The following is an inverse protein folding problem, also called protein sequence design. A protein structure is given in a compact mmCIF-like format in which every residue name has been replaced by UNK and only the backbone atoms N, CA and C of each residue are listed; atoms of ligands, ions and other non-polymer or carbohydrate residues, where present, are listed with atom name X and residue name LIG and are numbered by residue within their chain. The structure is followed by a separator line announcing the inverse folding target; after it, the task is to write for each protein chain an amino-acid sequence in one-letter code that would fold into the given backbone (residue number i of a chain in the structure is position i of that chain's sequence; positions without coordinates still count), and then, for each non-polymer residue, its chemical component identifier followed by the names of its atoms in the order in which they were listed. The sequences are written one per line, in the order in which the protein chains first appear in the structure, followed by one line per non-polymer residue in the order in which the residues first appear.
data_IF_614400155696
#
_entry.id   IF_614400155696
#
_cell.length_a   1.000
_cell.length_b   1.000
_cell.length_c   1.000
_cell.angle_alpha   90.00
_cell.angle_beta   90.00
_cell.angle_gamma   90.00
#
_symmetry.space_group_name_H-M   'P 1'
#
loop_
_entity.id
_entity.type
_entity.pdbx_description
1 polymer ?
#
# COMPACT_ATOMS: atom_id res chain seq x y z
N UNK A 1 4.94 -17.10 4.68
CA UNK A 1 6.14 -16.65 5.20
C UNK A 1 6.18 -15.70 6.67
N UNK A 2 7.05 -15.83 7.41
CA UNK A 2 6.93 -15.08 8.94
C UNK A 2 6.45 -13.74 8.64
N UNK A 3 5.94 -13.29 9.52
CA UNK A 3 5.69 -11.75 9.30
C UNK A 3 7.01 -11.07 9.74
N UNK A 4 7.63 -11.78 11.09
CA UNK A 4 9.17 -10.86 11.48
C UNK A 4 10.15 -10.53 10.24
N UNK A 5 9.74 -11.65 9.23
CA UNK A 5 10.64 -11.54 8.27
C UNK A 5 10.49 -10.56 7.06
N UNK A 6 9.26 -10.65 6.80
CA UNK A 6 8.55 -9.42 5.98
C UNK A 6 9.37 -8.27 6.31
N UNK A 7 8.70 -7.84 7.63
CA UNK A 7 9.23 -6.84 8.66
C UNK A 7 10.84 -6.30 8.92
N UNK A 8 11.48 -7.43 8.37
CA UNK A 8 13.02 -6.57 9.27
C UNK A 8 13.23 -6.89 7.32
N UNK A 9 12.56 -7.37 6.12
CA UNK A 9 13.25 -6.75 4.99
C UNK A 9 13.11 -5.13 4.50
N UNK A 10 11.59 -5.16 5.01
CA UNK A 10 11.18 -4.03 4.92
C UNK A 10 11.36 -2.49 5.75
N UNK A 11 12.56 -3.11 6.69
CA UNK A 11 13.27 -2.19 7.60
C UNK A 11 14.71 -2.22 7.15
N UNK A 12 14.97 -3.08 6.07
CA UNK A 12 16.37 -2.60 5.40
C UNK A 12 16.04 -1.98 4.37
N UNK A 13 15.06 -1.96 4.21
CA UNK A 13 14.56 -1.28 2.18
C UNK A 13 14.48 -0.14 2.70
N UNK A 14 13.91 0.51 4.48
CA UNK A 14 13.62 1.76 4.79
C UNK A 14 14.92 2.13 5.04
N UNK A 15 15.90 1.75 5.56
CA UNK A 15 17.08 2.44 6.06
C UNK A 15 16.99 2.61 7.63
N UNK A 16 16.15 1.36 8.22
CA UNK A 16 15.88 1.32 9.73
C UNK A 16 15.83 0.07 10.07
N UNK A 17 17.57 -0.26 10.10
CA UNK A 17 17.51 -2.31 10.37
C UNK A 17 17.31 -2.45 11.82
N UNK A 18 17.55 -1.00 12.90
CA UNK A 18 17.99 -1.19 13.94
C UNK A 18 16.21 -0.18 15.51
N UNK A 19 14.87 -0.19 14.44
CA UNK A 19 13.80 0.31 15.01
C UNK A 19 13.64 1.41 15.54
N UNK A 20 14.82 2.31 14.92
CA UNK A 20 15.11 3.79 15.40
C UNK A 20 14.15 4.60 14.81
N UNK A 21 13.52 4.57 13.94
CA UNK A 21 12.58 5.08 12.97
C UNK A 21 11.35 4.64 13.01
N UNK A 22 11.06 3.58 12.45
CA UNK A 22 9.99 2.93 12.77
C UNK A 22 9.01 1.73 13.63
N UNK A 23 8.44 2.09 14.61
CA UNK A 23 7.95 1.37 15.25
C UNK A 23 7.59 -0.03 14.89
N UNK A 24 7.71 -1.65 15.31
CA UNK A 24 6.66 -2.50 14.84
C UNK A 24 5.31 -2.68 14.44
N UNK A 25 4.40 -1.41 15.20
CA UNK A 25 3.09 -1.45 14.75
C UNK A 25 2.94 -0.87 14.00
N UNK A 26 4.29 0.24 12.92
CA UNK A 26 4.57 0.98 12.05
C UNK A 26 4.07 0.33 10.93
N UNK A 27 4.98 -0.86 10.48
CA UNK A 27 5.42 -1.47 9.90
C UNK A 27 4.38 -2.50 9.48
N UNK A 28 4.51 -3.20 10.98
CA UNK A 28 3.06 -4.15 10.37
C UNK A 28 1.47 -3.27 10.15
N UNK A 29 1.12 -2.19 9.95
CA UNK A 29 0.17 -1.57 9.30
C UNK A 29 0.70 -1.10 8.14
N UNK A 30 2.17 -0.63 7.79
CA UNK A 30 2.31 -0.93 6.23
C UNK A 30 2.30 -1.83 5.35
N UNK A 31 2.99 -3.36 6.18
CA UNK A 31 2.53 -4.41 5.39
C UNK A 31 1.03 -4.64 5.07
N UNK A 32 0.17 -4.71 6.20
CA UNK A 32 -1.28 -4.61 6.12
C UNK A 32 -1.84 -4.14 5.04
N UNK A 33 -1.63 -2.29 4.83
CA UNK A 33 -1.62 -2.12 3.52
C UNK A 33 -1.39 -2.23 2.44
N UNK A 34 -0.38 -2.46 2.01
CA UNK A 34 0.39 -3.18 1.28
C UNK A 34 -0.36 -4.34 0.75
N UNK A 35 -0.79 -5.50 1.78
CA UNK A 35 -1.27 -6.86 0.95
C UNK A 35 -2.81 -6.41 0.33
N UNK A 36 -3.94 -5.10 1.07
CA UNK A 36 -4.88 -4.90 0.33
C UNK A 36 -4.47 -4.57 -1.01
N UNK A 37 -3.27 -3.57 -0.91
CA UNK A 37 -2.99 -2.94 -2.33
C UNK A 37 -2.74 -3.97 -3.35
N UNK A 38 -1.69 -4.65 -2.72
CA UNK A 38 -1.50 -5.69 -4.16
C UNK A 38 -2.73 -7.12 -4.29
N UNK A 39 -3.27 -6.69 -3.71
CA UNK A 39 -4.47 -8.11 -3.49
C UNK A 39 -5.54 -7.49 -4.53
N UNK A 40 -6.01 -6.26 -4.67
CA UNK A 40 -6.33 -5.18 -5.23
C UNK A 40 -6.38 -5.46 -7.20
N UNK A 41 -4.42 -4.79 -6.96
CA UNK A 41 -4.01 -4.64 -8.21
C UNK A 41 -3.80 -5.63 -8.74
N UNK A 42 -3.49 -7.15 -8.31
CA UNK A 42 -3.13 -8.33 -8.97
C UNK A 42 -4.30 -9.51 -8.88
N UNK A 43 -5.40 -9.24 -8.38
CA UNK A 43 -6.48 -10.34 -7.95
C UNK A 43 -6.30 -11.00 -7.07
N UNK A 44 -4.85 -11.37 -6.09
CA UNK A 44 -4.58 -11.95 -5.10
C UNK A 44 -5.11 -12.24 -3.92
N UNK A 45 -5.07 -12.85 -3.41
CA UNK A 45 -5.35 -13.30 -1.78
C UNK A 45 -4.43 -13.57 -1.06
N UNK A 46 -3.77 -12.35 -0.50
CA UNK A 46 -2.64 -12.79 0.91
C UNK A 46 -3.34 -12.18 1.32
N UNK A 47 -3.00 -12.79 3.03
CA UNK A 47 -3.79 -12.56 4.12
C UNK A 47 -2.95 -12.12 5.14
N UNK A 48 -2.86 -11.37 5.93
CA UNK A 48 -2.45 -11.20 6.76
C UNK A 48 -2.62 -11.19 7.77
N UNK A 49 -1.80 -12.33 8.80
CA UNK A 49 -2.19 -12.70 10.36
C UNK A 49 -1.83 -12.38 11.32
N UNK A 50 -1.56 -12.77 12.86
CA UNK A 50 -0.46 -11.99 13.84
C UNK A 50 1.05 -12.57 13.42
N UNK A 51 1.20 -13.87 12.92
CA UNK A 51 2.35 -13.93 12.91
C UNK A 51 2.58 -14.82 11.56
N UNK A 52 2.00 -14.51 10.52
CA UNK A 52 2.27 -14.90 8.79
C UNK A 52 1.94 -14.07 7.91
N UNK A 53 2.55 -14.14 6.95
CA UNK A 53 1.91 -13.72 5.56
C UNK A 53 1.70 -14.99 4.57
N UNK A 54 0.37 -15.14 4.15
CA UNK A 54 -0.38 -16.40 4.00
C UNK A 54 -0.95 -16.23 2.87
N UNK A 55 -1.08 -16.80 1.57
CA UNK A 55 -0.15 -17.79 1.38
C UNK A 55 1.42 -16.92 0.79
N UNK A 56 2.25 -18.09 1.12
CA UNK A 56 3.80 -17.62 0.98
C UNK A 56 3.46 -16.86 -0.85
N UNK A 57 4.09 -15.31 -0.46
CA UNK A 57 4.63 -14.81 -2.00
C UNK A 57 5.41 -15.25 -2.84
N UNK A 58 5.40 -15.08 -4.17
CA UNK A 58 6.20 -15.18 -4.71
C UNK A 58 7.23 -14.36 -4.94
N UNK A 59 8.37 -14.32 -5.52
CA UNK A 59 9.91 -13.29 -5.07
C UNK A 59 9.33 -12.05 -5.62
N UNK A 60 8.35 -11.98 -6.59
CA UNK A 60 7.83 -10.92 -7.87
C UNK A 60 6.91 -10.45 -6.59
N UNK A 61 6.03 -10.86 -6.06
CA UNK A 61 4.75 -10.23 -5.47
C UNK A 61 5.34 -9.83 -3.86
N UNK A 62 6.37 -10.83 -3.26
CA UNK A 62 6.83 -10.14 -2.33
C UNK A 62 7.50 -8.62 -2.35
N UNK A 63 8.53 -8.36 -3.53
CA UNK A 63 8.98 -7.08 -4.09
C UNK A 63 7.65 -6.29 -4.48
N UNK A 64 6.81 -6.27 -4.71
CA UNK A 64 5.59 -5.58 -4.66
C UNK A 64 5.13 -5.34 -3.41
N UNK A 65 5.10 -5.83 -2.49
CA UNK A 65 4.42 -6.26 -1.16
C UNK A 65 5.15 -5.11 -0.49
N UNK A 66 6.47 -5.16 -0.35
CA UNK A 66 7.51 -4.06 0.42
C UNK A 66 7.72 -2.80 0.01
N UNK A 67 7.63 -2.57 -1.91
CA UNK A 67 7.75 -1.31 -2.32
C UNK A 67 6.27 -0.60 -1.61
N UNK A 68 5.30 -1.40 -1.84
CA UNK A 68 3.98 -0.53 -1.36
C UNK A 68 4.33 -0.17 0.14
N UNK A 69 4.58 -1.14 0.49
CA UNK A 69 4.94 -0.92 2.59
C UNK A 69 5.75 0.13 2.71
N UNK A 70 6.73 -0.21 2.07
CA UNK A 70 8.14 1.14 2.13
C UNK A 70 7.17 2.65 1.61
N UNK A 71 6.70 2.51 0.86
CA UNK A 71 5.55 3.72 0.52
C UNK A 71 4.50 3.89 1.21
N UNK A 72 3.99 3.27 2.11
CA UNK A 72 3.00 3.34 3.23
C UNK A 72 3.88 3.99 4.38
N UNK A 73 4.93 3.89 4.54
CA UNK A 73 6.17 4.54 5.65
C UNK A 73 6.18 5.43 5.60
N UNK A 74 7.15 5.96 4.23
CA UNK A 74 7.24 7.10 3.64
C UNK A 74 6.21 7.99 3.99
N UNK A 75 4.69 7.65 3.12
CA UNK A 75 3.95 8.14 3.98
C UNK A 75 3.30 8.36 5.29
N UNK A 76 3.61 7.58 6.14
CA UNK A 76 3.49 8.08 7.58
C UNK A 76 4.24 9.41 7.81
N UNK A 77 6.04 8.64 7.60
CA UNK A 77 6.92 10.48 8.09
C UNK A 77 6.20 11.74 7.20
N UNK A 78 5.97 11.64 6.06
CA UNK A 78 5.60 12.98 5.59
C UNK A 78 4.30 13.47 6.12
N UNK A 79 3.23 12.39 6.33
CA UNK A 79 2.03 13.15 7.84
C UNK A 79 2.81 13.68 8.85
N UNK A 80 3.05 12.81 9.60
CA UNK A 80 4.14 12.86 10.93
C UNK A 80 4.85 14.72 10.47
N UNK A 81 5.41 14.98 9.90
CA UNK A 81 6.55 15.80 9.46
C UNK A 81 5.69 17.44 9.02
N UNK A 82 4.61 16.95 8.22
CA UNK A 82 3.42 18.00 8.46
C UNK A 82 3.10 18.25 9.29
N UNK A 83 2.47 17.43 10.51
CA UNK A 83 1.64 17.81 11.53
C UNK A 83 2.52 18.34 12.75
N UNK A 84 3.80 17.73 12.61
CA UNK A 84 4.77 18.60 13.61
C UNK A 84 5.90 19.55 13.00
N UNK A 85 6.27 19.87 11.77
CA UNK A 85 6.73 20.83 11.13
C UNK A 85 6.35 22.18 11.40
N UNK A 86 5.37 22.68 12.28
CA UNK A 86 5.38 24.08 12.54
C UNK A 86 6.16 24.87 12.84
N UNK A 87 7.07 25.87 11.74
CA UNK A 87 8.06 26.54 11.47
C UNK A 87 8.30 26.96 12.65
N UNK A 88 8.76 27.63 13.57
CA UNK A 88 9.41 28.30 15.05
C UNK A 88 10.64 28.84 14.65
N UNK A 89 9.99 30.75 14.40
CA UNK A 89 10.77 31.83 14.68
C UNK A 89 11.93 32.41 15.47
N UNK A 90 12.66 31.87 15.93
CA UNK A 90 13.38 32.82 17.04
C UNK A 90 14.73 33.26 16.83
N UNK A 91 15.07 34.78 16.88
CA UNK A 91 16.07 35.15 16.94
C UNK A 91 16.74 35.51 15.49
N UNK A 92 17.63 34.76 15.27
CA UNK A 92 18.89 34.07 14.62
C UNK A 92 19.01 32.72 14.13
N UNK A 93 18.19 31.91 14.52
CA UNK A 93 18.08 30.70 13.47
C UNK A 93 16.98 30.30 13.25
N UNK A 94 16.81 29.70 11.58
CA UNK A 94 15.84 29.42 11.12
C UNK A 94 15.79 27.81 10.80
N UNK A 95 15.58 26.71 11.36
CA UNK A 95 15.50 25.44 10.88
C UNK A 95 14.20 25.12 10.30
N UNK A 96 14.71 25.14 8.75
CA UNK A 96 13.53 25.35 7.64
C UNK A 96 13.35 23.52 7.62
N UNK A 97 12.44 23.63 8.83
CA UNK A 97 11.51 21.55 8.40
C UNK A 97 10.96 21.64 7.47
N UNK A 98 10.27 22.11 6.38
CA UNK A 98 9.86 21.90 5.11
C UNK A 98 10.32 21.41 3.97
N UNK A 99 11.69 21.49 4.18
CA UNK A 99 12.63 20.38 3.20
C UNK A 99 12.40 18.89 4.17
N UNK A 100 11.90 18.03 4.92
CA UNK A 100 11.40 17.05 5.68
C UNK A 100 10.58 16.76 4.88
N UNK A 101 9.16 17.31 5.18
CA UNK A 101 8.35 17.21 4.23
C UNK A 101 8.40 16.74 2.85
N UNK A 102 8.87 17.98 2.08
CA UNK A 102 9.57 17.72 0.68
C UNK A 102 10.22 16.31 0.06
N UNK A 103 10.94 15.81 1.12
CA UNK A 103 11.88 15.01 0.76
C UNK A 103 11.16 13.76 0.75
N UNK A 104 10.12 13.53 2.19
CA UNK A 104 9.19 12.49 2.45
C UNK A 104 8.13 12.29 0.85
N UNK A 105 7.68 13.37 0.55
CA UNK A 105 6.91 13.34 -0.75
C UNK A 105 7.74 12.97 -2.02
N UNK A 106 8.46 13.12 -2.20
CA UNK A 106 9.40 13.28 -3.22
C UNK A 106 9.63 11.75 -4.10
N UNK A 107 10.00 10.70 -2.08
CA UNK A 107 10.27 9.57 -2.17
C UNK A 107 8.75 8.89 -2.21
N UNK A 108 8.09 9.23 -1.73
CA UNK A 108 6.85 8.89 -1.46
C UNK A 108 6.22 8.15 -3.28
N UNK A 109 6.45 9.57 -3.69
CA UNK A 109 6.03 9.54 -5.18
C UNK A 109 6.98 8.78 -5.89
N UNK A 110 8.13 8.90 -6.02
CA UNK A 110 8.81 7.83 -6.36
C UNK A 110 8.86 6.48 -6.20
N UNK A 111 8.68 5.53 -4.68
CA UNK A 111 8.31 4.27 -5.08
C UNK A 111 6.86 3.84 -5.48
N UNK A 112 5.33 5.17 -5.01
CA UNK A 112 4.91 4.34 -6.02
C UNK A 112 4.59 4.24 -7.56
N UNK A 113 5.75 5.15 -7.84
CA UNK A 113 6.15 5.17 -9.72
C UNK A 113 6.59 4.03 -9.90
N UNK A 114 7.67 3.30 -8.77
CA UNK A 114 8.22 2.36 -9.35
C UNK A 114 7.10 1.32 -9.37
N UNK A 115 6.19 1.13 -7.77
CA UNK A 115 5.31 0.16 -7.84
C UNK A 115 4.33 -0.54 -9.31
N UNK A 116 3.80 0.80 -9.62
CA UNK A 116 2.77 0.80 -10.84
C UNK A 116 3.82 0.49 -12.25
N UNK A 117 4.73 1.03 -12.35
CA UNK A 117 6.05 0.23 -12.96
C UNK A 117 6.11 -1.63 -13.30
N UNK A 118 5.95 -1.81 -11.84
CA UNK A 118 6.28 -3.22 -12.07
C UNK A 118 4.62 -3.76 -11.93
N UNK A 119 3.56 -3.49 -11.58
CA UNK A 119 2.65 -3.58 -12.04
C UNK A 119 2.12 -4.05 -13.26
N UNK A 120 1.92 -2.74 -13.80
CA UNK A 120 2.10 -2.98 -15.59
C UNK A 120 3.06 -4.04 -16.18
N UNK A 121 4.06 -4.32 -15.38
CA UNK A 121 5.32 -5.29 -16.09
C UNK A 121 4.55 -6.34 -15.92
N UNK A 122 3.91 -6.78 -14.67
CA UNK A 122 3.63 -8.37 -14.37
C UNK A 122 1.74 -8.07 -15.05
N UNK A 123 1.40 -7.26 -15.56
CA UNK A 123 -0.34 -7.74 -15.69
C UNK A 123 -0.35 -7.17 -16.85
N UNK A 124 0.96 -6.52 -18.00
CA UNK A 124 0.83 -6.55 -19.26
C UNK A 124 -0.44 -5.01 -19.22
N UNK A 125 -0.89 -4.47 -18.35
CA UNK A 125 -1.82 -3.44 -18.59
C UNK A 125 -1.10 -2.00 -18.64
N UNK A 126 -0.58 -1.21 -19.30
CA UNK A 126 -0.09 0.07 -19.52
C UNK A 126 -1.03 0.82 -19.14
N UNK A 127 -0.87 1.34 -17.41
CA UNK A 127 -2.39 2.61 -16.63
C UNK A 127 -2.11 3.88 -17.55
N UNK A 128 -3.02 3.91 -18.60
CA UNK A 128 -4.05 5.32 -18.51
C UNK A 128 -4.54 5.48 -17.47
N UNK A 129 -4.26 6.57 -17.16
CA UNK A 129 -4.09 7.03 -15.48
C UNK A 129 -5.37 8.32 -16.11
N UNK A 130 -6.23 8.04 -16.78
CA UNK A 130 -7.55 8.74 -16.87
C UNK A 130 -8.85 8.54 -16.17
N UNK A 131 -8.74 8.54 -14.80
CA UNK A 131 -9.66 9.00 -14.04
C UNK A 131 -10.85 8.01 -14.57
N UNK A 132 -10.98 7.20 -13.35
CA UNK A 132 -12.21 5.78 -13.37
C UNK A 132 -12.35 5.06 -14.28
N UNK A 133 -11.82 4.26 -14.87
CA UNK A 133 -12.50 3.29 -15.35
C UNK A 133 -12.72 1.88 -14.04
N UNK A 134 -13.71 2.08 -13.81
CA UNK A 134 -14.03 -0.05 -12.85
C UNK A 134 -13.73 -0.69 -13.81
N UNK A 135 -12.96 -1.46 -12.88
CA UNK A 135 -12.66 -2.93 -13.57
C UNK A 135 -14.48 -3.76 -13.91
N UNK A 136 -14.74 -3.41 -15.06
CA UNK A 136 -15.98 -3.99 -15.90
C UNK A 136 -16.86 -4.37 -15.05
N UNK A 137 -18.21 -3.81 -14.33
CA UNK A 137 -19.22 -4.78 -13.76
C UNK A 137 -19.83 -5.61 -14.29
N UNK A 138 -19.20 -7.14 -14.09
CA UNK A 138 -20.05 -8.54 -14.31
C UNK A 138 -21.55 -8.14 -13.62
N UNK A 139 -22.72 -8.08 -14.38
CA UNK A 139 -24.28 -8.22 -14.13
C UNK A 139 -24.22 -9.29 -13.39
N UNK A 140 -24.25 -9.23 -11.99
CA UNK A 140 -25.44 -10.29 -11.30
C UNK A 140 -26.83 -10.40 -11.83
N UNK A 141 -26.80 -11.37 -12.58
CA UNK A 141 -27.78 -11.80 -13.48
C UNK A 141 -28.40 -12.80 -12.23
N UNK A 142 -29.92 -11.87 -11.25
CA UNK A 142 -30.64 -12.88 -10.80
C UNK A 142 -31.87 -13.23 -12.04
N UNK A 143 -31.62 -14.63 -12.34
CA UNK A 143 -32.50 -15.24 -13.07
C UNK A 143 -34.01 -15.48 -11.58
N UNK A 144 -35.17 -14.71 -11.69
CA UNK A 144 -36.20 -14.80 -11.51
C UNK A 144 -37.13 -15.64 -11.79
N UNK A 145 -37.13 -16.95 -11.50
CA UNK A 145 -38.17 -17.63 -11.66
C UNK A 145 -39.24 -17.39 -11.47
N UNK A 146 -40.06 -16.78 -12.46
CA UNK A 146 -41.88 -16.77 -11.78
C UNK A 146 -42.59 -17.73 -12.16
N UNK A 147 -42.53 -18.59 -11.00
CA UNK A 147 -43.61 -19.68 -10.60
C UNK A 147 -45.04 -18.85 -10.72
N UNK A 148 -45.02 -19.05 -12.47
CA UNK A 148 -46.78 -18.53 -12.61
C UNK A 148 -47.68 -19.91 -11.79
N UNK A 149 -48.24 -19.06 -10.89
CA UNK A 149 -48.82 -20.08 -9.92
C UNK A 149 -50.34 -19.99 -10.20
N UNK A 150 -50.83 -21.14 -11.10
CA UNK A 150 -52.46 -21.36 -11.38
C UNK A 150 -53.31 -21.14 -10.52
N UNK A 151 -54.09 -20.02 -10.20
CA UNK A 151 -54.97 -19.49 -9.24
C UNK A 151 -56.37 -20.07 -10.06
N UNK A 152 -56.71 -21.34 -10.80
CA UNK A 152 -57.39 -22.06 -10.77
C UNK A 152 -58.72 -22.08 -9.59
N UNK A 153 -59.95 -21.58 -9.86
CA UNK A 153 -61.38 -21.81 -9.78
C UNK A 153 -62.70 -20.88 -9.62
#
# INVERSE_FOLDING_TARGET
MELSDAIARLRLDAGDPDATAFTDAECRRAVARAVTRVNLDLGTRYALGETELAPDPTEEHLELLLLAAHANLAGMRRSTSATTGISFQSGDKRVDKTKAVSSWAELWDALWQQYRSLIAALTGEVDDYSILTPKGPHPVIYEQASEADPWKS
#
